data_IF_121025620358
#
_entry.id   IF_121025620358
#
_cell.length_a   1.000
_cell.length_b   1.000
_cell.length_c   1.000
_cell.angle_alpha   90.00
_cell.angle_beta   90.00
_cell.angle_gamma   90.00
#
_symmetry.space_group_name_H-M   'P 1'
#
loop_
_entity.id
_entity.type
_entity.pdbx_description
1 polymer ?
#
# COMPACT_ATOMS: atom_id res chain seq x y z
N UNK A 1 32.39 22.90 -20.85
CA UNK A 1 32.37 20.95 -21.30
C UNK A 1 31.74 20.37 -19.72
N UNK A 2 32.49 21.18 -18.36
CA UNK A 2 32.29 20.60 -17.27
C UNK A 2 30.85 20.76 -16.36
N UNK A 3 30.59 22.04 -16.70
CA UNK A 3 29.01 22.50 -16.24
C UNK A 3 28.38 21.59 -16.63
N UNK A 4 28.32 20.38 -17.74
CA UNK A 4 27.28 19.71 -18.49
C UNK A 4 26.62 18.44 -17.82
N UNK A 5 28.13 18.02 -17.56
CA UNK A 5 28.53 16.92 -17.05
C UNK A 5 28.45 16.84 -15.86
N UNK A 6 28.39 17.96 -14.43
CA UNK A 6 28.13 17.78 -12.97
C UNK A 6 26.50 17.86 -12.76
N UNK A 7 25.26 18.68 -14.20
CA UNK A 7 24.48 18.52 -14.23
C UNK A 7 23.64 17.34 -14.45
N UNK A 8 24.39 16.02 -15.57
CA UNK A 8 23.88 15.35 -15.33
C UNK A 8 23.65 14.42 -14.10
N UNK A 9 24.90 14.83 -13.63
CA UNK A 9 25.24 13.84 -12.41
C UNK A 9 24.53 13.70 -11.59
N UNK A 10 24.36 15.42 -11.22
CA UNK A 10 23.72 15.72 -10.43
C UNK A 10 21.84 15.52 -10.19
N UNK A 11 21.10 15.45 -11.34
CA UNK A 11 20.11 14.77 -11.71
C UNK A 11 19.64 13.46 -11.44
N UNK A 12 20.72 12.59 -11.90
CA UNK A 12 20.69 11.10 -11.52
C UNK A 12 20.59 10.95 -10.02
N UNK A 13 21.50 11.88 -9.29
CA UNK A 13 21.65 11.52 -7.70
C UNK A 13 20.29 11.80 -7.26
N UNK A 14 19.78 13.19 -7.65
CA UNK A 14 18.44 13.57 -6.90
C UNK A 14 17.38 12.20 -7.57
N UNK A 15 17.34 11.48 -9.10
CA UNK A 15 16.39 10.60 -9.32
C UNK A 15 16.98 9.16 -8.22
N UNK A 16 17.95 9.24 -7.94
CA UNK A 16 18.62 7.82 -6.84
C UNK A 16 18.14 7.79 -5.48
N UNK A 17 18.10 9.49 -4.78
CA UNK A 17 17.69 9.74 -3.66
C UNK A 17 15.87 9.76 -3.78
N UNK A 18 15.38 9.61 -5.02
CA UNK A 18 13.95 10.24 -4.31
C UNK A 18 12.95 8.54 -4.83
N UNK A 19 14.01 7.49 -4.79
CA UNK A 19 13.89 6.28 -5.06
C UNK A 19 13.76 5.44 -3.42
N UNK A 20 14.71 6.04 -2.78
CA UNK A 20 14.02 5.79 -1.13
C UNK A 20 13.19 5.75 -0.27
N UNK A 21 12.26 7.11 -0.61
CA UNK A 21 11.10 6.80 0.09
C UNK A 21 10.31 5.57 -0.42
N UNK A 22 10.54 5.83 -1.74
CA UNK A 22 9.74 4.38 -2.42
C UNK A 22 9.98 2.97 -1.23
N UNK A 23 10.99 2.85 -1.63
CA UNK A 23 11.45 1.85 -1.25
C UNK A 23 10.92 1.64 0.56
N UNK A 24 11.74 2.35 0.96
CA UNK A 24 10.74 2.49 2.35
C UNK A 24 9.33 2.37 2.68
N UNK A 25 8.59 2.77 1.79
CA UNK A 25 7.46 2.62 1.85
C UNK A 25 7.16 1.37 1.71
N UNK A 26 7.61 0.74 0.97
CA UNK A 26 7.44 -0.79 0.31
C UNK A 26 8.02 -1.54 1.95
N UNK A 27 9.26 -1.49 2.11
CA UNK A 27 9.84 -1.88 3.62
C UNK A 27 8.18 -1.54 4.60
N UNK A 28 8.26 -0.33 4.96
CA UNK A 28 7.47 -0.03 6.04
C UNK A 28 6.06 -0.91 5.83
N UNK A 29 5.37 -1.09 4.35
CA UNK A 29 4.28 -1.98 4.14
C UNK A 29 4.66 -3.58 4.65
N UNK A 30 5.86 -4.19 4.53
CA UNK A 30 6.03 -5.30 5.05
C UNK A 30 6.10 -5.35 6.16
N UNK A 31 6.18 -4.24 7.15
CA UNK A 31 5.94 -4.40 8.90
C UNK A 31 4.62 -4.62 9.19
N UNK A 32 3.68 -4.33 8.94
CA UNK A 32 2.45 -4.35 9.06
C UNK A 32 2.27 -5.95 8.59
N UNK A 33 1.49 -6.49 9.90
CA UNK A 33 1.46 -8.51 10.25
C UNK A 33 0.07 -8.34 9.15
N UNK A 34 -0.81 -7.79 8.60
CA UNK A 34 -1.78 -7.91 7.86
C UNK A 34 -1.47 -7.90 6.52
N UNK A 35 -0.37 -6.55 6.24
CA UNK A 35 0.09 -6.72 4.76
C UNK A 35 1.21 -8.02 4.54
N UNK A 36 1.86 -8.13 6.05
CA UNK A 36 3.15 -9.62 5.58
C UNK A 36 2.25 -10.63 5.31
N UNK A 37 0.50 -11.17 5.98
CA UNK A 37 -0.42 -11.90 5.59
C UNK A 37 -0.58 -12.41 4.21
N UNK A 38 -0.72 -10.92 3.62
CA UNK A 38 -1.58 -10.90 2.08
C UNK A 38 -0.37 -10.65 0.83
N UNK A 39 0.66 -9.79 1.50
CA UNK A 39 1.93 -9.69 0.32
C UNK A 39 1.68 -9.27 -1.33
N UNK A 40 0.91 -8.59 -1.20
CA UNK A 40 0.03 -8.06 -2.41
C UNK A 40 1.31 -7.01 -3.05
N UNK A 41 1.41 -5.63 -2.46
CA UNK A 41 1.94 -4.57 -2.16
C UNK A 41 3.04 -4.34 -2.71
N UNK A 42 3.88 -4.76 -1.54
CA UNK A 42 4.75 -4.77 -0.76
C UNK A 42 6.30 -4.91 -1.53
N UNK A 43 6.12 -6.12 -2.40
CA UNK A 43 7.10 -6.68 -3.52
C UNK A 43 7.32 -5.71 -4.41
N UNK A 44 5.94 -6.02 -5.47
CA UNK A 44 6.27 -4.67 -6.43
C UNK A 44 7.04 -3.40 -6.27
N UNK A 45 6.28 -2.74 -4.84
CA UNK A 45 6.96 -1.51 -4.81
C UNK A 45 8.46 -1.50 -4.10
N UNK A 46 8.91 -2.80 -3.59
CA UNK A 46 10.72 -2.57 -3.36
C UNK A 46 11.37 -2.88 -4.41
N UNK A 47 10.68 -4.14 -5.19
CA UNK A 47 11.35 -4.27 -6.73
C UNK A 47 11.11 -2.64 -7.70
N UNK A 48 10.36 -2.38 -7.92
CA UNK A 48 10.68 -1.05 -8.54
C UNK A 48 11.54 -0.04 -7.91
N UNK A 49 11.14 0.37 -6.75
CA UNK A 49 12.54 0.98 -6.11
C UNK A 49 14.14 0.76 -5.93
N UNK A 50 13.95 -0.09 -5.63
CA UNK A 50 15.69 -0.85 -5.87
C UNK A 50 15.78 -0.92 -7.54
N UNK A 51 15.01 -1.00 -8.89
CA UNK A 51 15.29 -0.92 -10.15
C UNK A 51 15.41 1.20 -10.41
N UNK A 52 14.88 1.79 -9.65
CA UNK A 52 14.97 2.87 -10.17
C UNK A 52 16.07 3.36 -9.32
N UNK A 53 16.50 2.92 -8.08
CA UNK A 53 17.84 2.92 -7.38
C UNK A 53 19.20 2.56 -8.46
N UNK A 54 19.11 1.74 -8.89
CA UNK A 54 20.12 1.10 -9.38
C UNK A 54 20.22 1.64 -10.62
N UNK A 55 19.00 2.09 -11.41
CA UNK A 55 19.55 2.61 -12.96
C UNK A 55 19.99 4.28 -12.72
N UNK A 56 19.43 4.66 -11.18
CA UNK A 56 19.96 6.12 -11.08
C UNK A 56 21.35 6.30 -10.46
N UNK A 57 21.73 5.29 -9.89
CA UNK A 57 23.39 5.00 -9.76
C UNK A 57 24.38 4.80 -10.80
N UNK A 58 23.56 3.64 -11.97
CA UNK A 58 24.14 3.33 -12.86
C UNK A 58 24.46 4.97 -13.95
N UNK A 59 23.28 5.64 -13.75
CA UNK A 59 23.61 7.04 -15.09
C UNK A 59 24.27 8.06 -13.79
N UNK A 60 24.78 8.15 -12.86
CA UNK A 60 25.64 8.74 -11.95
C UNK A 60 26.69 8.06 -12.65
N UNK A 61 27.15 6.94 -12.52
CA UNK A 61 28.57 6.47 -12.79
C UNK A 61 28.88 6.69 -14.68
N UNK A 62 28.09 6.46 -15.27
CA UNK A 62 27.41 6.19 -16.62
C UNK A 62 27.77 7.39 -17.20
N UNK A 63 27.63 8.81 -16.83
CA UNK A 63 28.41 9.83 -16.72
C UNK A 63 29.54 10.32 -17.10
N UNK A 64 30.32 9.30 -16.83
CA UNK A 64 31.79 8.92 -17.43
C UNK A 64 32.01 8.82 -18.58
N UNK A 65 30.58 7.66 -19.12
CA UNK A 65 31.56 6.75 -20.33
C UNK A 65 30.44 7.61 -21.41
N UNK A 66 31.36 7.96 -22.52
CA UNK A 66 30.64 8.34 -23.62
C UNK A 66 30.11 7.53 -24.80
N UNK A 67 29.21 6.71 -24.42
CA UNK A 67 28.68 5.83 -25.47
C UNK A 67 26.92 6.02 -25.19
N UNK A 68 26.86 6.38 -26.72
CA UNK A 68 25.78 7.08 -27.22
C UNK A 68 24.11 5.89 -26.94
N UNK A 69 24.75 4.78 -27.19
CA UNK A 69 23.77 3.60 -27.00
C UNK A 69 23.06 3.18 -25.65
N UNK A 70 24.47 3.41 -24.88
CA UNK A 70 24.08 3.42 -23.35
C UNK A 70 23.35 4.40 -22.66
N UNK A 71 23.37 5.39 -23.30
CA UNK A 71 22.42 6.62 -22.80
C UNK A 71 21.23 6.97 -23.41
N UNK A 72 20.92 6.03 -24.91
CA UNK A 72 19.85 5.52 -25.02
C UNK A 72 19.07 5.14 -24.45
N UNK A 73 20.13 3.95 -24.08
CA UNK A 73 19.47 2.35 -22.82
C UNK A 73 18.88 2.77 -21.53
N UNK A 74 19.43 3.81 -20.98
CA UNK A 74 19.32 4.63 -19.88
C UNK A 74 18.14 5.37 -19.94
N UNK A 75 17.58 6.13 -20.93
CA UNK A 75 16.50 6.99 -20.96
C UNK A 75 15.21 6.15 -21.25
N UNK A 76 15.32 5.04 -21.62
CA UNK A 76 14.51 4.57 -21.90
C UNK A 76 13.85 3.72 -20.87
N UNK A 77 15.11 2.87 -20.39
CA UNK A 77 15.17 2.14 -19.23
C UNK A 77 14.28 3.01 -17.93
N UNK A 78 14.73 4.61 -17.70
CA UNK A 78 14.71 5.20 -16.22
C UNK A 78 13.29 5.89 -17.21
N UNK A 79 12.49 5.56 -18.27
CA UNK A 79 11.32 6.51 -18.60
C UNK A 79 10.03 5.06 -18.35
N UNK A 80 10.11 3.68 -18.88
CA UNK A 80 9.58 2.90 -18.33
C UNK A 80 9.49 2.52 -16.71
N UNK A 81 10.27 2.90 -15.79
CA UNK A 81 10.18 2.41 -14.85
C UNK A 81 9.36 3.72 -13.69
N UNK A 82 9.54 4.94 -14.71
CA UNK A 82 9.51 5.90 -13.69
C UNK A 82 7.45 5.42 -14.48
N UNK A 83 6.95 5.00 -16.00
CA UNK A 83 5.61 4.88 -16.08
C UNK A 83 5.18 3.93 -15.56
N UNK A 84 5.79 2.50 -14.91
CA UNK A 84 5.61 1.53 -14.27
C UNK A 84 5.25 1.93 -12.81
N UNK A 85 5.70 2.72 -12.02
CA UNK A 85 5.24 3.48 -11.09
C UNK A 85 4.49 4.39 -10.48
N UNK A 86 4.30 5.29 -12.20
CA UNK A 86 2.69 5.88 -11.89
C UNK A 86 1.62 5.26 -12.39
N UNK A 87 2.07 4.15 -13.40
CA UNK A 87 0.96 3.11 -13.07
C UNK A 87 0.32 2.25 -12.21
N UNK A 88 1.18 1.78 -11.64
CA UNK A 88 1.26 1.47 -10.03
C UNK A 88 0.47 2.22 -9.18
N UNK A 89 0.78 3.90 -8.89
CA UNK A 89 0.03 4.46 -8.15
C UNK A 89 -1.26 4.50 -8.72
N UNK A 90 -1.53 4.78 -9.85
CA UNK A 90 -2.91 5.00 -10.40
C UNK A 90 -4.00 3.58 -10.11
N UNK A 91 -3.24 2.62 -10.15
CA UNK A 91 -3.98 1.19 -10.00
C UNK A 91 -4.34 0.86 -8.31
N UNK A 92 -2.88 1.48 -7.45
CA UNK A 92 -3.50 1.66 -6.44
C UNK A 92 -4.46 2.54 -5.96
N UNK A 93 -4.75 3.30 -6.19
CA UNK A 93 -5.41 4.53 -6.02
C UNK A 93 -6.90 3.94 -6.46
N UNK A 94 -6.92 3.44 -7.65
CA UNK A 94 -8.22 2.91 -8.58
C UNK A 94 -8.83 1.76 -7.54
N UNK A 95 -7.87 0.72 -7.14
CA UNK A 95 -8.34 -0.37 -6.34
C UNK A 95 -8.78 -0.17 -5.00
N UNK A 96 -8.01 0.84 -4.45
CA UNK A 96 -8.23 1.82 -3.28
C UNK A 96 -9.92 2.36 -3.11
N UNK A 97 -10.62 3.21 -4.08
CA UNK A 97 -11.08 4.09 -4.37
C UNK A 97 -12.77 3.33 -3.89
N UNK A 98 -12.95 3.96 -2.63
CA UNK A 98 -14.61 3.09 -2.09
C UNK A 98 -14.66 3.45 -0.72
N UNK A 99 -15.49 2.92 0.01
CA UNK A 99 -16.47 3.09 0.94
C UNK A 99 -15.25 3.68 2.39
N UNK A 100 -15.73 4.37 3.28
CA UNK A 100 -15.22 4.16 5.05
C UNK A 100 -16.07 3.99 5.80
N UNK A 101 -16.30 3.05 5.85
CA UNK A 101 -17.15 1.91 6.91
C UNK A 101 -18.51 2.21 6.80
N UNK A 102 -19.76 1.28 8.15
CA UNK A 102 -20.64 1.71 7.93
C UNK A 102 -21.04 2.33 9.57
N UNK A 103 -21.78 2.99 9.87
CA UNK A 103 -21.78 3.68 11.23
C UNK A 103 -22.89 3.27 11.76
N UNK A 104 -22.18 2.21 12.84
CA UNK A 104 -23.39 1.55 13.83
C UNK A 104 -24.39 2.24 14.88
N UNK A 105 -25.42 2.49 14.54
CA UNK A 105 -26.09 3.43 16.00
C UNK A 105 -25.74 2.97 16.99
N UNK A 106 -25.48 4.04 18.09
CA UNK A 106 -24.99 4.09 19.21
C UNK A 106 -23.65 3.69 19.74
N UNK A 107 -22.97 3.40 18.50
CA UNK A 107 -21.38 2.62 18.75
C UNK A 107 -20.59 3.84 18.30
N UNK A 108 -19.41 3.80 18.55
CA UNK A 108 -18.28 4.65 18.26
C UNK A 108 -17.21 4.07 17.17
N UNK A 109 -17.32 3.09 16.90
CA UNK A 109 -16.79 2.12 15.61
C UNK A 109 -17.52 1.74 14.56
N UNK A 110 -17.00 1.68 13.58
CA UNK A 110 -17.50 1.06 12.38
C UNK A 110 -17.65 0.00 11.83
N UNK A 111 -18.33 -0.39 11.48
CA UNK A 111 -18.70 -1.92 10.68
C UNK A 111 -18.08 -1.68 9.33
N UNK A 112 -17.72 -3.04 8.37
CA UNK A 112 -17.12 -3.07 7.15
C UNK A 112 -18.11 -4.61 6.66
N UNK A 113 -18.36 -4.20 5.58
CA UNK A 113 -18.86 -5.08 4.51
C UNK A 113 -18.52 -5.24 3.02
N UNK A 114 -18.05 -6.65 3.07
CA UNK A 114 -17.21 -6.80 1.59
C UNK A 114 -17.25 -6.61 0.45
N UNK A 115 -18.84 -5.83 0.17
CA UNK A 115 -19.41 -5.15 -0.94
C UNK A 115 -19.13 -4.17 -1.15
N UNK A 116 -18.55 -3.56 -0.18
CA UNK A 116 -18.32 -2.02 -0.40
C UNK A 116 -16.77 -2.04 -1.18
N UNK A 117 -16.01 -2.84 -1.14
CA UNK A 117 -14.44 -3.17 -1.64
C UNK A 117 -14.42 -3.33 -3.38
N UNK A 118 -13.57 -2.84 -4.04
CA UNK A 118 -13.52 -3.25 -5.65
C UNK A 118 -13.22 -4.81 -5.72
N UNK A 119 -14.23 -5.22 -6.53
CA UNK A 119 -13.91 -6.30 -7.18
C UNK A 119 -12.44 -7.45 -7.16
N UNK A 120 -11.69 -6.55 -7.49
CA UNK A 120 -10.20 -7.11 -7.43
C UNK A 120 -9.98 -7.43 -5.97
N UNK A 121 -9.73 -6.81 -5.28
CA UNK A 121 -9.11 -6.56 -3.91
C UNK A 121 -10.41 -8.43 -3.08
N UNK A 122 -11.70 -8.57 -3.72
CA UNK A 122 -12.22 -9.53 -3.15
C UNK A 122 -11.75 -11.11 -3.69
N UNK A 123 -11.64 -10.77 -4.97
CA UNK A 123 -10.95 -11.86 -5.41
C UNK A 123 -9.98 -12.26 -5.56
N UNK A 124 -8.93 -11.39 -4.70
CA UNK A 124 -7.59 -11.89 -4.30
C UNK A 124 -7.58 -12.81 -2.97
N UNK A 125 -9.06 -12.84 -2.13
CA UNK A 125 -9.22 -12.82 -0.65
C UNK A 125 -9.60 -14.57 -1.26
N UNK A 126 -10.85 -14.49 -2.30
CA UNK A 126 -11.29 -15.83 -3.00
C UNK A 126 -11.05 -17.06 -3.29
N UNK A 127 -9.23 -17.01 -3.67
CA UNK A 127 -8.58 -18.25 -3.97
C UNK A 127 -8.66 -19.15 -2.83
N UNK A 128 -9.12 -20.97 -3.62
CA UNK A 128 -9.35 -21.75 -2.62
C UNK A 128 -7.79 -22.00 -1.82
N UNK A 129 -8.31 -21.70 -0.85
CA UNK A 129 -6.39 -22.13 0.15
C UNK A 129 -6.11 -20.58 0.24
N UNK A 130 -6.27 -19.58 0.05
CA UNK A 130 -5.22 -18.86 -0.08
C UNK A 130 -5.80 -18.34 1.62
N UNK A 131 -7.23 -18.12 2.03
CA UNK A 131 -7.90 -17.55 2.63
C UNK A 131 -7.29 -18.19 4.03
N UNK A 132 -7.96 -19.74 3.95
CA UNK A 132 -6.71 -20.65 5.09
C UNK A 132 -5.63 -20.13 5.74
N UNK A 133 -4.53 -19.62 4.84
CA UNK A 133 -3.50 -19.08 5.34
C UNK A 133 -3.67 -17.82 6.10
N UNK A 134 -4.08 -17.05 5.14
CA UNK A 134 -4.53 -14.97 5.89
C UNK A 134 -5.14 -15.12 6.82
N UNK A 135 -5.96 -15.99 7.07
CA UNK A 135 -7.09 -15.95 8.49
C UNK A 135 -5.68 -17.07 9.22
N UNK A 136 -5.25 -17.79 9.23
CA UNK A 136 -3.92 -18.38 10.71
C UNK A 136 -2.78 -17.74 10.67
N UNK A 137 -2.13 -16.68 10.18
CA UNK A 137 -1.38 -16.01 9.28
C UNK A 137 -1.69 -14.72 10.79
N UNK A 138 -3.56 -14.52 10.31
CA UNK A 138 -3.92 -13.07 11.25
C UNK A 138 -4.32 -13.29 13.04
N UNK A 139 -4.76 -14.86 12.84
CA UNK A 139 -4.65 -15.54 13.86
C UNK A 139 -3.52 -15.66 15.16
N UNK A 140 -2.61 -15.51 14.26
CA UNK A 140 -0.83 -15.34 15.15
C UNK A 140 -0.53 -14.54 15.55
N UNK A 141 -1.61 -13.05 15.18
CA UNK A 141 -0.91 -11.70 15.79
C UNK A 141 -1.90 -11.54 16.69
N UNK A 142 -0.79 -10.51 17.54
CA UNK A 142 -2.07 -9.97 19.03
C UNK A 142 -3.13 -8.82 18.44
N UNK A 143 -3.80 -8.62 17.28
CA UNK A 143 -4.34 -7.85 17.38
C UNK A 143 -5.96 -8.02 18.51
N UNK A 144 -6.40 -9.33 18.21
CA UNK A 144 -7.29 -9.30 19.18
C UNK A 144 -6.61 -9.98 20.95
N UNK A 145 -6.01 -10.23 21.04
CA UNK A 145 -5.22 -10.21 22.39
C UNK A 145 -5.20 -9.14 22.89
N UNK A 146 -4.37 -7.82 22.45
CA UNK A 146 -4.60 -6.62 22.98
C UNK A 146 -6.00 -5.24 22.88
N UNK A 147 -7.01 -6.07 22.11
CA UNK A 147 -8.20 -5.54 22.28
C UNK A 147 -8.60 -6.01 23.66
N UNK A 148 -8.55 -7.35 24.33
CA UNK A 148 -9.08 -7.71 25.34
C UNK A 148 -7.80 -7.33 26.19
N UNK A 149 -6.93 -7.42 26.31
CA UNK A 149 -5.64 -6.49 27.59
C UNK A 149 -6.46 -5.18 27.64
N UNK A 150 -7.08 -4.55 27.07
CA UNK A 150 -7.46 -2.95 27.13
C UNK A 150 -8.56 -2.70 27.96
N UNK A 151 -8.21 -2.46 29.75
CA UNK A 151 -9.01 -2.66 30.72
C UNK A 151 -10.19 -1.40 30.56
N UNK A 152 -9.80 -0.08 29.86
CA UNK A 152 -10.67 0.82 29.46
C UNK A 152 -12.13 0.09 28.63
N UNK A 153 -11.62 -0.83 27.64
CA UNK A 153 -12.86 -1.41 26.53
C UNK A 153 -13.76 -2.98 27.89
N UNK A 154 -13.28 -2.88 29.01
CA UNK A 154 -14.20 -4.59 29.77
C UNK A 154 -15.44 -3.89 30.09
N UNK A 155 -15.88 -2.28 30.18
CA UNK A 155 -17.02 -2.33 30.44
C UNK A 155 -17.85 -1.42 29.08
N UNK A 156 -19.02 -2.01 28.91
CA UNK A 156 -20.02 -1.53 27.68
C UNK A 156 -19.62 -0.31 27.25
N UNK A 157 -20.17 0.43 28.11
CA UNK A 157 -19.96 2.10 28.04
C UNK A 157 -18.59 2.49 27.75
N UNK A 158 -17.28 1.89 27.70
CA UNK A 158 -16.12 1.82 27.29
C UNK A 158 -15.61 1.51 25.97
N UNK A 159 -16.36 0.14 25.86
CA UNK A 159 -16.34 -0.71 24.63
C UNK A 159 -17.34 0.45 23.54
N UNK A 160 -18.43 0.47 23.99
CA UNK A 160 -19.49 1.36 22.78
C UNK A 160 -19.48 2.49 22.35
N UNK A 161 -18.94 3.20 23.50
CA UNK A 161 -18.72 4.72 23.63
C UNK A 161 -17.25 5.28 23.40
N UNK A 162 -16.26 4.79 23.98
CA UNK A 162 -14.98 5.14 24.25
C UNK A 162 -13.82 4.34 22.99
N UNK A 163 -14.58 3.41 22.48
CA UNK A 163 -13.53 2.28 21.94
C UNK A 163 -13.24 3.06 19.99
N UNK A 164 -12.51 3.44 20.25
CA UNK A 164 -11.78 3.62 18.27
C UNK A 164 -11.29 2.37 18.18
N UNK A 165 -12.32 1.25 17.61
CA UNK A 165 -11.72 0.05 16.81
C UNK A 165 -11.10 -0.24 15.90
N UNK A 166 -10.19 -0.33 15.70
CA UNK A 166 -9.20 -0.51 14.24
C UNK A 166 -10.01 -1.36 13.37
N UNK A 167 -10.10 -1.27 12.37
CA UNK A 167 -11.09 -2.11 11.15
C UNK A 167 -10.79 -3.38 11.44
N UNK A 168 -9.78 -3.88 11.33
CA UNK A 168 -9.40 -5.62 12.05
C UNK A 168 -10.16 -6.30 13.40
N UNK A 169 -9.73 -4.76 14.60
CA UNK A 169 -10.65 -5.69 15.37
C UNK A 169 -11.89 -5.33 15.60
N UNK A 170 -12.69 -4.77 15.13
CA UNK A 170 -13.96 -4.55 14.54
C UNK A 170 -14.86 -5.85 13.67
N UNK A 171 -13.84 -6.31 12.69
CA UNK A 171 -14.31 -7.41 11.81
C UNK A 171 -13.83 -8.73 12.26
N UNK A 172 -12.64 -8.74 13.15
CA UNK A 172 -12.41 -10.07 13.62
C UNK A 172 -12.45 -10.67 14.62
N UNK A 173 -12.00 -9.57 15.66
CA UNK A 173 -12.24 -10.23 17.47
C UNK A 173 -13.51 -9.46 17.73
N UNK A 174 -14.77 -9.03 16.83
CA UNK A 174 -16.00 -9.14 18.00
C UNK A 174 -17.36 -9.79 16.82
N UNK A 175 -17.82 -10.12 17.46
CA UNK A 175 -19.43 -10.69 16.33
C UNK A 175 -19.85 -9.13 15.59
N UNK A 176 -20.59 -9.58 14.58
CA UNK A 176 -21.21 -8.69 14.08
C UNK A 176 -22.33 -7.81 14.98
N UNK A 177 -22.72 -6.91 14.63
CA UNK A 177 -23.81 -6.47 15.62
C UNK A 177 -25.26 -6.39 15.32
N UNK A 178 -25.38 -7.03 13.68
CA UNK A 178 -26.98 -7.46 13.87
C UNK A 178 -26.83 -8.89 13.91
N UNK A 179 -25.85 -9.79 14.54
CA UNK A 179 -25.99 -10.92 15.05
C UNK A 179 -27.14 -11.00 16.64
N UNK A 180 -26.85 -9.71 17.23
CA UNK A 180 -27.59 -9.60 18.85
C UNK A 180 -26.92 -10.41 19.38
N UNK A 181 -25.43 -10.45 19.53
CA UNK A 181 -25.15 -11.22 21.01
C UNK A 181 -24.54 -10.43 21.68
N UNK A 182 -24.97 -11.20 23.18
CA UNK A 182 -24.62 -9.99 24.19
C UNK A 182 -23.29 -10.16 24.95
N UNK A 183 -23.13 -8.71 24.99
CA UNK A 183 -21.96 -8.25 25.65
C UNK A 183 -21.22 -8.94 26.97
N UNK A 184 -20.02 -9.51 27.08
CA UNK A 184 -19.46 -9.65 28.28
C UNK A 184 -17.91 -9.13 28.52
N UNK A 185 -17.40 -9.59 28.00
CA UNK A 185 -16.16 -8.79 27.93
C UNK A 185 -15.12 -8.48 26.41
N UNK A 186 -14.84 -7.98 26.09
CA UNK A 186 -14.51 -7.26 24.36
C UNK A 186 -14.04 -8.41 23.44
N UNK A 187 -14.32 -9.58 23.76
CA UNK A 187 -13.98 -11.08 23.25
C UNK A 187 -14.46 -12.20 23.56
N UNK A 188 -15.37 -11.96 24.63
CA UNK A 188 -16.46 -13.07 24.80
C UNK A 188 -17.71 -12.54 24.92
N UNK A 189 -18.72 -13.29 24.16
CA UNK A 189 -20.06 -13.07 24.13
C UNK A 189 -20.49 -13.96 23.97
N UNK A 190 -22.26 -13.48 24.85
CA UNK A 190 -22.77 -14.95 24.42
C UNK A 190 -23.70 -15.10 23.58
N UNK A 191 -24.28 -15.77 23.42
CA UNK A 191 -25.23 -16.88 22.01
C UNK A 191 -26.55 -16.23 22.25
N UNK A 192 -26.82 -15.59 20.51
CA UNK A 192 -28.83 -15.40 21.02
C UNK A 192 -29.41 -17.02 20.80
N UNK A 193 -30.52 -16.93 21.31
CA UNK A 193 -31.99 -18.25 21.12
C UNK A 193 -31.68 -18.17 20.05
N UNK A 194 -31.47 -17.50 18.76
CA UNK A 194 -32.29 -17.53 17.67
C UNK A 194 -30.93 -16.88 16.47
N UNK A 195 -29.44 -17.47 16.85
CA UNK A 195 -28.54 -17.23 15.55
C UNK A 195 -28.80 -17.11 14.35
N UNK A 196 -30.00 -16.68 13.49
CA UNK A 196 -30.67 -17.16 12.46
C UNK A 196 -30.43 -16.07 11.28
N UNK A 197 -30.48 -16.81 10.60
CA UNK A 197 -30.34 -16.39 9.12
C UNK A 197 -28.81 -15.92 8.54
N UNK A 198 -27.54 -15.43 9.04
CA UNK A 198 -26.17 -14.87 8.77
C UNK A 198 -25.23 -15.92 8.98
N UNK A 199 -24.71 -15.96 8.07
CA UNK A 199 -23.48 -17.17 7.74
C UNK A 199 -22.18 -16.53 8.70
N UNK A 200 -22.45 -15.28 8.71
CA UNK A 200 -21.24 -14.77 9.70
C UNK A 200 -21.81 -14.91 11.31
N UNK A 201 -22.75 -15.03 11.47
CA UNK A 201 -23.22 -15.13 13.06
C UNK A 201 -22.55 -16.83 13.40
N UNK A 202 -23.00 -17.65 12.45
CA UNK A 202 -22.82 -19.06 12.29
C UNK A 202 -21.46 -19.15 12.78
N UNK A 203 -20.56 -18.86 12.14
CA UNK A 203 -18.80 -18.42 12.01
C UNK A 203 -18.43 -17.69 13.02
N UNK A 204 -18.86 -16.88 14.05
CA UNK A 204 -18.36 -16.44 15.42
C UNK A 204 -18.10 -17.77 16.16
N UNK A 205 -16.65 -17.90 16.81
CA UNK A 205 -16.38 -18.48 18.05
C UNK A 205 -15.66 -17.66 19.01
N UNK A 206 -16.36 -18.10 20.57
CA UNK A 206 -15.36 -17.09 21.68
C UNK A 206 -13.40 -17.80 21.75
N UNK A 207 -13.69 -19.46 21.25
CA UNK A 207 -11.84 -19.45 21.79
C UNK A 207 -10.85 -18.41 20.46
N UNK A 208 -9.99 -18.22 21.08
CA UNK A 208 -9.13 -16.94 20.22
C UNK A 208 -8.41 -17.41 19.32
N UNK A 209 -8.62 -18.99 19.03
CA UNK A 209 -7.39 -19.08 18.04
C UNK A 209 -8.86 -18.90 16.09
N UNK A 210 -9.71 -18.96 16.78
CA UNK A 210 -11.08 -18.72 15.77
C UNK A 210 -11.56 -17.89 15.57
N UNK A 211 -12.00 -17.09 16.67
CA UNK A 211 -12.37 -15.96 16.48
C UNK A 211 -14.07 -15.99 15.59
N UNK A 212 -13.79 -14.84 14.89
CA UNK A 212 -14.95 -14.27 13.43
C UNK A 212 -13.67 -14.68 12.17
N UNK A 213 -12.41 -15.48 12.02
CA UNK A 213 -11.54 -15.04 11.23
C UNK A 213 -12.23 -16.26 9.96
N UNK A 214 -13.59 -16.27 9.72
CA UNK A 214 -13.97 -16.90 9.10
C UNK A 214 -15.30 -16.55 8.35
N UNK A 215 -15.32 -15.08 8.67
CA UNK A 215 -16.92 -14.40 8.45
C UNK A 215 -16.23 -13.71 7.41
N UNK A 216 -17.26 -13.07 6.76
CA UNK A 216 -17.07 -11.89 5.52
C UNK A 216 -16.62 -10.63 6.51
N UNK A 217 -17.23 -10.16 7.31
CA UNK A 217 -16.62 -8.98 8.38
C UNK A 217 -15.64 -9.16 8.60
N UNK A 218 -14.44 -10.54 9.39
CA UNK A 218 -13.20 -10.17 9.19
C UNK A 218 -12.30 -10.23 7.77
N UNK A 219 -13.14 -10.35 6.61
CA UNK A 219 -12.13 -10.15 5.14
C UNK A 219 -12.45 -8.78 5.16
N UNK A 220 -13.78 -8.21 5.57
CA UNK A 220 -13.46 -6.44 5.22
C UNK A 220 -12.98 -5.97 5.99
N UNK A 221 -12.75 -6.11 7.42
CA UNK A 221 -12.04 -5.64 8.30
C UNK A 221 -10.70 -5.65 7.68
N UNK A 222 -9.96 -6.61 7.29
CA UNK A 222 -8.83 -6.38 6.50
C UNK A 222 -8.86 -6.02 5.29
N UNK A 223 -9.46 -5.33 4.25
CA UNK A 223 -9.44 -4.92 3.25
C UNK A 223 -9.40 -3.59 4.07
N UNK A 224 -9.79 -2.99 4.69
CA UNK A 224 -10.23 -1.81 5.27
C UNK A 224 -8.91 -1.56 5.71
N UNK A 225 -8.07 -2.45 6.30
CA UNK A 225 -6.70 -1.98 7.26
C UNK A 225 -6.21 -1.76 6.28
N UNK A 226 -5.79 -2.87 4.95
CA UNK A 226 -5.02 -3.13 3.95
C UNK A 226 -5.10 -1.65 3.14
N UNK A 227 -6.44 -1.22 2.88
CA UNK A 227 -6.78 -0.08 2.01
C UNK A 227 -6.23 1.28 2.78
N UNK A 228 -6.19 1.45 4.12
CA UNK A 228 -5.66 2.98 4.91
C UNK A 228 -4.32 2.54 4.61
N UNK A 229 -3.57 1.83 4.50
CA UNK A 229 -2.08 1.43 4.63
C UNK A 229 -1.99 1.83 3.32
N UNK A 230 -2.14 1.36 2.13
CA UNK A 230 -1.88 0.78 0.75
C UNK A 230 -2.36 2.32 0.50
N UNK A 231 -3.02 3.37 1.14
CA UNK A 231 -3.65 4.76 0.30
C UNK A 231 -2.32 5.40 1.39
N UNK A 232 -1.86 5.17 2.48
CA UNK A 232 -0.64 6.22 2.94
C UNK A 232 0.29 6.04 1.86
N UNK A 233 0.75 4.58 1.00
CA UNK A 233 1.68 4.34 0.98
C UNK A 233 1.71 4.96 -0.78
N UNK A 234 0.39 4.84 -1.18
CA UNK A 234 0.22 5.35 -2.63
C UNK A 234 0.54 6.64 -2.73
N UNK A 235 0.48 7.80 -1.67
CA UNK A 235 0.58 8.85 -1.48
C UNK A 235 1.78 9.37 -1.91
N UNK A 236 2.82 8.81 -1.22
CA UNK A 236 4.58 8.80 -1.10
C UNK A 236 4.79 8.21 -2.89
N UNK A 237 4.37 7.36 -3.23
CA UNK A 237 4.11 6.92 -4.57
C UNK A 237 3.47 7.47 -5.51
N UNK A 238 2.76 8.30 -5.61
CA UNK A 238 2.40 9.42 -6.28
C UNK A 238 3.08 10.36 -6.39
N UNK A 239 3.62 11.34 -5.44
CA UNK A 239 4.20 12.51 -5.05
C UNK A 239 6.12 11.89 -5.81
N UNK A 240 6.19 10.61 -5.16
CA UNK A 240 7.52 10.17 -5.93
C UNK A 240 7.56 10.01 -7.51
N UNK A 241 6.56 9.72 -7.31
CA UNK A 241 6.68 9.32 -9.45
C UNK A 241 6.34 10.89 -10.18
N UNK A 242 5.29 11.46 -9.31
CA UNK A 242 5.51 13.39 -9.94
C UNK A 242 7.38 13.70 -9.82
N UNK A 243 7.45 13.82 -8.80
CA UNK A 243 9.15 14.01 -8.91
C UNK A 243 9.62 13.27 -9.84
N UNK A 244 10.06 12.18 -10.03
CA UNK A 244 10.69 11.35 -10.92
C UNK A 244 10.53 12.20 -12.10
N UNK A 245 9.21 12.23 -12.76
CA UNK A 245 8.90 12.77 -14.14
C UNK A 245 9.45 14.27 -14.06
N UNK A 246 9.07 15.17 -13.35
CA UNK A 246 9.88 16.29 -13.60
C UNK A 246 10.80 16.41 -13.45
N UNK A 247 11.76 15.59 -12.63
CA UNK A 247 13.24 15.08 -13.35
C UNK A 247 13.64 14.42 -14.65
N UNK A 248 12.71 13.34 -14.89
CA UNK A 248 13.08 13.01 -16.15
C UNK A 248 12.58 14.00 -17.11
N UNK A 249 12.11 15.16 -17.27
CA UNK A 249 11.82 15.86 -17.96
C UNK A 249 12.81 17.27 -18.60
N UNK A 250 13.30 17.73 -17.28
CA UNK A 250 14.65 18.38 -16.99
C UNK A 250 15.96 17.58 -17.33
N UNK A 251 15.77 16.54 -17.47
CA UNK A 251 16.70 15.91 -17.74
C UNK A 251 17.16 15.99 -19.65
N UNK A 252 15.50 15.37 -19.74
CA UNK A 252 15.31 15.75 -21.69
C UNK A 252 15.52 16.74 -21.96
N UNK A 253 15.16 17.71 -21.10
CA UNK A 253 15.72 19.32 -21.69
C UNK A 253 16.89 19.70 -21.23
N UNK A 254 17.57 19.14 -20.92
CA UNK A 254 19.19 19.72 -20.95
C UNK A 254 19.67 18.77 -21.81
N UNK A 255 19.39 18.02 -22.26
CA UNK A 255 19.59 16.64 -23.39
C UNK A 255 19.39 17.50 -24.90
N UNK A 256 18.09 17.71 -24.64
CA UNK A 256 17.94 18.46 -26.23
C UNK A 256 18.76 19.81 -26.21
N UNK A 257 18.92 20.75 -25.44
CA UNK A 257 19.75 22.01 -25.33
C UNK A 257 20.85 22.38 -25.52
N UNK A 258 21.68 20.61 -24.98
CA UNK A 258 22.98 19.81 -25.64
C UNK A 258 23.21 19.64 -27.22
N UNK A 259 22.71 19.48 -27.12
CA UNK A 259 22.43 18.47 -28.67
C UNK A 259 22.24 20.05 -30.00
N UNK A 260 21.36 21.07 -29.62
CA UNK A 260 21.14 22.15 -30.25
C UNK A 260 22.10 22.89 -30.01
N UNK A 261 23.04 23.18 -29.13
CA UNK A 261 23.74 23.72 -29.25
C UNK A 261 25.11 23.28 -29.70
N UNK A 262 25.41 22.33 -30.08
CA UNK A 262 26.45 21.59 -30.89
C UNK A 262 25.83 21.76 -32.16
N UNK A 263 24.75 21.60 -32.61
CA UNK A 263 24.77 21.62 -34.12
C UNK A 263 24.62 23.40 -34.46
N UNK A 264 24.28 24.10 -33.70
CA UNK A 264 24.72 25.76 -34.10
C UNK A 264 26.01 25.67 -33.76
N UNK A 265 26.96 25.27 -33.18
CA UNK A 265 28.29 25.23 -32.91
C UNK A 265 29.09 24.98 -34.55
N UNK A 266 28.37 23.51 -34.71
CA UNK A 266 28.78 22.98 -36.15
C UNK A 266 28.15 23.87 -37.67
N UNK A 267 27.03 24.58 -36.87
CA UNK A 267 26.49 25.34 -38.45
C UNK A 267 27.81 26.17 -38.42
N UNK A 268 28.13 27.49 -37.35
CA UNK A 268 28.90 28.34 -37.35
C UNK A 268 30.34 27.72 -37.81
N UNK A 269 30.87 26.43 -37.82
CA UNK A 269 32.00 25.98 -37.70
C UNK A 269 32.29 25.58 -39.35
N UNK A 270 31.00 25.11 -40.14
CA UNK A 270 31.44 24.88 -41.35
C UNK A 270 31.14 26.31 -42.99
N UNK A 271 31.54 27.88 -42.17
CA UNK A 271 31.40 28.28 -42.76
C UNK A 271 33.30 29.09 -42.87
N UNK A 272 33.91 28.11 -42.46
CA UNK A 272 35.65 28.27 -43.33
C UNK A 272 35.65 26.98 -44.31
#
# INVERSE_FOLDING_TARGET
>A
MALNHMGVAAINLVAALLSIPVIAAGIWLSTQADNACVQILQWPVVALGVAVLAVGLAGFVGAFWRLPWLLLAYLVAMLALVLALAGLAVFVFAVTAGSSGRPVPGRAFLEYDLDDYSGWLRRRLDAPGRWDRIKACLAATPTCSDLNQTSSYDTPQGFFTAAWLSPLQSGCCKPPTRCGYTFVTPTYWISPISAAADPDCAAWSNEQAKFCYSCASCKAGLLQNLRREWRRADIILAVDAAALLAVYAMGCYAFRTAKTDELFRRYRQGYT
#
